data_IF_575984873068
#
_entry.id   IF_575984873068
#
_cell.length_a   1.000
_cell.length_b   1.000
_cell.length_c   1.000
_cell.angle_alpha   90.00
_cell.angle_beta   90.00
_cell.angle_gamma   90.00
#
_symmetry.space_group_name_H-M   'P 1'
#
loop_
_entity.id
_entity.type
_entity.pdbx_description
1 polymer ?
#
# COMPACT_ATOMS: atom_id res chain seq x y z
N UNK A 1 19.15 12.10 4.35
CA UNK A 1 17.88 11.93 4.37
C UNK A 1 16.99 13.11 3.85
N UNK A 2 16.15 13.85 3.60
CA UNK A 2 15.82 15.17 3.86
C UNK A 2 15.56 15.44 5.59
N UNK A 3 15.98 16.57 5.45
CA UNK A 3 16.42 17.02 7.24
C UNK A 3 15.69 17.86 7.78
N UNK A 4 14.08 16.74 7.74
CA UNK A 4 13.27 17.52 8.53
C UNK A 4 12.51 18.44 8.05
N UNK A 5 12.49 19.35 7.12
CA UNK A 5 11.59 20.07 6.50
C UNK A 5 10.18 19.86 5.57
N UNK A 6 9.93 18.53 6.18
CA UNK A 6 8.78 18.70 5.44
C UNK A 6 7.38 18.83 6.70
N UNK A 7 7.24 19.69 6.88
CA UNK A 7 5.74 20.52 7.89
C UNK A 7 4.51 19.83 6.54
N UNK A 8 4.06 19.04 7.06
CA UNK A 8 2.87 18.31 6.34
C UNK A 8 1.73 20.19 5.88
N UNK A 9 1.42 20.19 4.83
CA UNK A 9 0.70 21.44 4.84
C UNK A 9 -0.82 21.49 5.53
N UNK A 10 -0.59 22.54 6.33
CA UNK A 10 -1.50 23.08 7.16
C UNK A 10 -2.87 21.87 6.87
N UNK A 11 -3.85 22.19 5.51
CA UNK A 11 -4.64 21.52 5.36
C UNK A 11 -4.65 20.22 5.00
N UNK A 12 -3.68 19.67 5.12
CA UNK A 12 -3.28 17.84 4.74
C UNK A 12 -3.85 17.49 6.04
N UNK A 13 -3.81 18.00 7.11
CA UNK A 13 -3.87 17.29 8.62
C UNK A 13 -5.62 17.47 8.68
N UNK A 14 -6.53 17.94 7.74
CA UNK A 14 -7.71 18.24 8.10
C UNK A 14 -8.20 16.49 7.17
N UNK A 15 -7.56 15.97 6.63
CA UNK A 15 -8.11 14.90 5.44
C UNK A 15 -7.42 13.26 6.20
N UNK A 16 -8.64 12.73 6.38
CA UNK A 16 -9.03 11.76 7.30
C UNK A 16 -10.24 10.58 6.57
N UNK A 17 -10.55 9.42 6.93
CA UNK A 17 -11.43 8.50 6.78
C UNK A 17 -12.20 7.97 7.75
N UNK A 18 -13.38 8.08 8.32
CA UNK A 18 -14.00 7.97 9.01
C UNK A 18 -13.97 6.25 9.47
N UNK A 19 -14.25 5.92 10.69
CA UNK A 19 -14.21 4.44 11.83
C UNK A 19 -15.67 3.61 10.77
N UNK A 20 -15.00 2.28 11.43
CA UNK A 20 -15.87 1.00 10.84
C UNK A 20 -15.26 0.75 9.73
N UNK A 21 -13.87 0.98 9.16
CA UNK A 21 -13.48 -0.04 8.48
C UNK A 21 -12.04 -0.74 8.98
N UNK A 22 -11.48 -1.26 8.21
CA UNK A 22 -10.21 -2.33 9.19
C UNK A 22 -9.36 -1.31 8.85
N UNK A 23 -9.07 -0.03 8.30
CA UNK A 23 -8.22 1.40 8.95
C UNK A 23 -9.40 2.80 8.67
N UNK A 24 -8.73 3.44 9.57
CA UNK A 24 -9.42 4.61 9.55
C UNK A 24 -8.52 5.86 10.04
N UNK A 25 -9.05 7.30 10.03
CA UNK A 25 -8.15 8.51 10.21
C UNK A 25 -7.62 8.65 9.53
N UNK A 26 -6.00 9.24 9.66
CA UNK A 26 -5.43 8.80 8.74
C UNK A 26 -3.79 8.65 9.15
N UNK A 27 -2.95 8.62 8.21
CA UNK A 27 -1.46 8.48 8.61
C UNK A 27 -1.03 6.92 8.08
N UNK A 28 -0.08 6.26 8.84
CA UNK A 28 1.15 5.19 8.13
C UNK A 28 -0.15 3.80 9.10
N UNK A 29 0.02 2.48 8.24
CA UNK A 29 -0.80 1.42 8.77
C UNK A 29 0.30 0.09 8.17
N UNK A 30 0.27 -0.78 8.80
CA UNK A 30 0.89 -2.03 8.84
C UNK A 30 0.31 -3.24 8.92
N UNK A 31 -0.16 -4.26 7.86
CA UNK A 31 -0.25 -5.04 8.10
C UNK A 31 0.84 -6.20 7.78
N UNK A 32 1.39 -7.11 8.73
CA UNK A 32 1.94 -8.27 8.37
C UNK A 32 1.05 -9.28 8.29
N UNK A 33 1.71 -10.04 7.31
CA UNK A 33 0.74 -11.26 6.67
C UNK A 33 1.97 -12.39 6.32
N UNK A 34 2.16 -13.17 7.62
CA UNK A 34 2.64 -14.24 7.41
C UNK A 34 2.56 -15.13 6.06
N UNK A 35 3.71 -15.62 5.31
CA UNK A 35 3.54 -16.63 4.57
C UNK A 35 5.36 -16.60 3.78
N UNK A 36 5.13 -18.15 3.58
CA UNK A 36 6.97 -18.61 2.24
C UNK A 36 6.70 -18.93 1.06
N UNK A 37 7.68 -18.75 0.62
CA UNK A 37 8.08 -19.41 -0.84
C UNK A 37 6.92 -18.16 -1.65
N UNK A 38 6.78 -17.09 -1.66
CA UNK A 38 6.59 -16.58 -2.47
C UNK A 38 7.36 -15.48 -3.46
N UNK A 39 7.43 -15.52 -4.30
CA UNK A 39 8.41 -14.26 -5.10
C UNK A 39 8.07 -13.19 -5.69
N UNK A 40 6.81 -13.53 -6.64
CA UNK A 40 6.53 -12.32 -7.57
C UNK A 40 5.13 -12.28 -7.42
N UNK A 41 4.33 -13.28 -6.97
CA UNK A 41 2.96 -13.82 -6.32
C UNK A 41 2.92 -14.04 -4.82
N UNK A 42 1.41 -13.65 -4.20
CA UNK A 42 1.20 -13.81 -3.20
C UNK A 42 -0.04 -13.62 -2.72
N UNK A 43 -1.22 -14.55 -2.65
CA UNK A 43 -1.97 -14.90 -2.91
C UNK A 43 -2.48 -14.28 -1.22
N UNK A 44 -2.19 -14.55 -0.51
CA UNK A 44 -2.08 -14.26 1.02
C UNK A 44 -2.12 -12.66 1.21
N UNK A 45 -1.26 -11.97 0.72
CA UNK A 45 -1.23 -10.33 0.52
C UNK A 45 -2.46 -10.49 -0.47
N UNK A 46 -2.70 -10.53 -1.75
CA UNK A 46 -3.92 -10.21 -2.45
C UNK A 46 -5.51 -10.28 -1.28
N UNK A 47 -5.46 -11.53 -1.18
CA UNK A 47 -6.66 -11.78 -0.13
C UNK A 47 -6.63 -10.41 1.32
N UNK A 48 -5.45 -10.48 1.78
CA UNK A 48 -5.44 -9.17 2.94
C UNK A 48 -5.96 -8.09 2.24
N UNK A 49 -5.31 -7.62 1.13
CA UNK A 49 -5.60 -5.98 0.35
C UNK A 49 -7.05 -6.02 0.00
N UNK A 50 -7.74 -7.19 -0.93
CA UNK A 50 -8.64 -7.29 -0.90
C UNK A 50 -9.44 -6.82 0.44
N UNK A 51 -9.40 -7.77 1.62
CA UNK A 51 -10.09 -7.29 2.85
C UNK A 51 -9.93 -5.75 3.15
N UNK A 52 -8.93 -5.25 3.49
CA UNK A 52 -8.84 -3.80 3.27
C UNK A 52 -9.75 -3.29 2.69
N UNK A 53 -9.72 -3.00 0.99
CA UNK A 53 -10.34 -2.06 -0.12
C UNK A 53 -11.62 -2.75 0.01
N UNK A 54 -12.55 -3.80 0.45
CA UNK A 54 -13.33 -3.77 0.61
C UNK A 54 -13.85 -3.06 1.92
N UNK A 55 -13.53 -3.03 3.05
CA UNK A 55 -13.65 -2.60 4.58
C UNK A 55 -13.70 -1.29 4.59
N UNK A 56 -12.94 -0.43 3.65
CA UNK A 56 -13.27 0.91 3.06
C UNK A 56 -14.43 1.37 2.30
N UNK A 57 -14.25 1.19 1.69
CA UNK A 57 -15.77 0.83 0.83
C UNK A 57 -17.22 1.55 1.04
N UNK A 58 -17.52 2.40 1.05
CA UNK A 58 -18.64 3.17 1.59
C UNK A 58 -18.30 3.82 2.80
N UNK A 59 -17.24 3.76 3.02
CA UNK A 59 -16.55 4.94 4.58
C UNK A 59 -16.69 6.18 3.96
N UNK A 60 -16.76 7.35 4.80
CA UNK A 60 -16.61 8.73 4.64
C UNK A 60 -15.35 9.15 4.55
N UNK A 61 -14.64 9.65 3.14
CA UNK A 61 -13.54 10.58 3.23
C UNK A 61 -13.37 12.33 3.43
N UNK A 62 -13.07 12.68 4.03
CA UNK A 62 -13.01 14.04 4.34
C UNK A 62 -11.78 14.74 3.45
N UNK A 63 -11.95 15.57 2.58
CA UNK A 63 -10.61 15.99 1.49
C UNK A 63 -10.03 17.52 2.58
N UNK A 64 -9.09 17.83 1.92
CA UNK A 64 -8.15 19.06 3.05
C UNK A 64 -8.92 20.28 2.87
N UNK A 65 -10.74 20.17 2.05
CA UNK A 65 -10.99 21.97 2.00
C UNK A 65 -12.39 21.14 2.70
N UNK A 66 -12.22 20.25 3.78
CA UNK A 66 -13.44 19.78 4.77
C UNK A 66 -14.66 19.37 4.29
N UNK A 67 -14.80 18.97 2.61
CA UNK A 67 -15.88 17.86 2.00
C UNK A 67 -15.60 16.98 2.31
N UNK A 68 -16.84 16.32 2.80
CA UNK A 68 -16.91 14.80 3.07
C UNK A 68 -17.81 14.08 1.98
N UNK A 69 -17.58 13.02 1.71
CA UNK A 69 -17.93 12.10 0.78
C UNK A 69 -18.02 10.67 0.91
N UNK A 70 -18.64 9.47 0.39
CA UNK A 70 -18.35 8.04 0.59
C UNK A 70 -16.94 7.90 -0.43
N UNK A 71 -16.39 6.72 0.02
CA UNK A 71 -15.29 6.18 -0.99
C UNK A 71 -15.84 5.15 -1.38
N UNK A 72 -15.27 5.55 -2.72
CA UNK A 72 -14.89 4.93 -4.28
C UNK A 72 -14.11 4.05 -4.72
N UNK A 73 -14.12 2.87 -5.51
CA UNK A 73 -12.82 2.11 -6.03
C UNK A 73 -12.24 3.16 -6.44
N UNK A 74 -11.73 4.11 -7.10
CA UNK A 74 -11.42 5.27 -7.53
C UNK A 74 -10.53 5.66 -6.80
N UNK A 75 -10.68 5.71 -5.63
CA UNK A 75 -10.27 6.54 -4.32
C UNK A 75 -9.32 5.61 -3.32
N UNK A 76 -9.25 3.98 -4.14
CA UNK A 76 -7.79 3.25 -3.66
C UNK A 76 -7.22 2.59 -4.77
N UNK A 77 -5.81 3.47 -4.38
CA UNK A 77 -4.74 3.03 -5.28
C UNK A 77 -4.02 1.70 -4.56
N UNK A 78 -3.96 0.76 -5.59
CA UNK A 78 -3.28 -0.86 -4.96
C UNK A 78 -1.99 -0.45 -5.47
N UNK A 79 -0.88 -0.84 -4.93
CA UNK A 79 0.37 -1.08 -5.55
C UNK A 79 1.37 -2.33 -5.38
N UNK A 80 1.60 -2.89 -6.68
CA UNK A 80 2.61 -4.23 -5.91
C UNK A 80 4.28 -3.77 -7.34
N UNK A 81 5.01 -4.68 -6.68
CA UNK A 81 6.66 -4.51 -7.81
C UNK A 81 6.47 -5.53 -8.78
N UNK A 82 5.80 -6.34 -8.78
CA UNK A 82 5.31 -7.21 -9.71
C UNK A 82 4.20 -7.42 -10.36
N UNK A 83 4.42 -7.57 -12.05
CA UNK A 83 3.02 -7.74 -12.75
C UNK A 83 2.02 -8.85 -12.58
N UNK A 84 2.93 -9.92 -12.22
CA UNK A 84 2.56 -11.02 -12.11
C UNK A 84 1.28 -10.98 -10.39
N UNK A 85 1.43 -9.97 -9.42
CA UNK A 85 0.81 -9.45 -8.16
C UNK A 85 -0.31 -8.70 -8.72
N UNK A 86 -0.36 -7.74 -9.70
CA UNK A 86 -0.82 -6.61 -10.30
C UNK A 86 -2.11 -7.58 -10.84
N UNK A 87 -1.66 -8.23 -11.77
CA UNK A 87 -2.94 -9.09 -12.63
C UNK A 87 -3.40 -10.06 -11.69
N UNK A 88 -3.03 -11.03 -9.96
CA UNK A 88 -3.85 -11.51 -9.39
C UNK A 88 -4.55 -10.77 -8.50
N UNK A 89 -4.27 -9.66 -8.21
CA UNK A 89 -4.89 -8.38 -7.57
C UNK A 89 -6.25 -8.15 -8.34
N UNK A 90 -5.93 -7.48 -9.35
CA UNK A 90 -7.16 -7.12 -10.63
C UNK A 90 -8.14 -8.28 -10.72
N UNK A 91 -7.56 -9.64 -10.76
CA UNK A 91 -8.40 -10.58 -11.03
C UNK A 91 -9.53 -10.67 -9.70
N UNK A 92 -8.85 -10.87 -8.83
CA UNK A 92 -9.50 -10.69 -7.25
C UNK A 92 -10.37 -9.81 -7.22
N UNK A 93 -10.24 -9.00 -7.35
CA UNK A 93 -11.19 -7.63 -6.97
C UNK A 93 -12.14 -7.38 -8.07
N UNK A 94 -11.90 -7.72 -9.14
CA UNK A 94 -13.19 -7.83 -10.49
C UNK A 94 -13.97 -9.40 -10.24
N UNK A 95 -13.27 -10.48 -9.51
CA UNK A 95 -14.61 -11.71 -8.77
C UNK A 95 -15.23 -10.61 -7.47
N UNK A 96 -14.91 -9.78 -6.77
CA UNK A 96 -15.57 -9.11 -6.07
C UNK A 96 -16.74 -8.63 -5.85
N UNK A 97 -18.01 -9.17 -5.53
CA UNK A 97 -19.13 -8.92 -5.10
C UNK A 97 -19.64 -7.74 -4.77
N UNK A 98 -18.52 -7.11 -3.59
CA UNK A 98 -18.81 -5.89 -2.95
C UNK A 98 -18.11 -4.85 -3.65
N UNK A 99 -16.87 -4.88 -4.42
CA UNK A 99 -16.33 -4.33 -5.49
C UNK A 99 -16.98 -3.57 -6.30
N UNK A 100 -17.31 -4.86 -7.11
CA UNK A 100 -18.64 -4.68 -8.49
C UNK A 100 -19.63 -4.07 -7.51
N UNK A 101 -20.15 -3.67 -6.33
CA UNK A 101 -21.61 -3.12 -5.99
C UNK A 101 -21.04 -1.60 -5.35
N UNK A 102 -19.91 -1.45 -5.67
CA UNK A 102 -19.25 -0.18 -5.76
C UNK A 102 -18.95 0.23 -6.73
N UNK A 103 -19.29 -0.55 -7.79
CA UNK A 103 -18.47 0.50 -9.22
C UNK A 103 -17.24 0.06 -9.81
N UNK A 104 -16.59 -1.30 -9.19
CA UNK A 104 -15.12 -1.47 -9.53
C UNK A 104 -15.68 -2.40 -10.94
N UNK A 105 -15.03 -1.68 -12.23
CA UNK A 105 -14.77 -2.48 -13.22
C UNK A 105 -13.34 -2.52 -13.73
N UNK A 106 -13.34 -3.57 -15.07
CA UNK A 106 -12.22 -3.29 -15.32
C UNK A 106 -11.08 -2.66 -15.76
N UNK A 107 -11.15 -1.26 -16.34
CA UNK A 107 -10.86 -0.25 -16.61
C UNK A 107 -10.82 0.55 -15.25
N UNK A 108 -11.91 0.62 -14.55
CA UNK A 108 -10.96 1.17 -13.46
C UNK A 108 -9.40 0.81 -12.40
N UNK A 109 -10.30 -0.90 -12.38
CA UNK A 109 -8.72 -1.61 -11.88
C UNK A 109 -7.32 -1.54 -12.35
N UNK A 110 -7.43 -1.00 -14.05
CA UNK A 110 -6.21 -1.27 -14.74
C UNK A 110 -5.72 0.07 -14.23
N UNK A 111 -6.41 1.66 -14.02
CA UNK A 111 -5.76 2.66 -13.58
C UNK A 111 -5.37 2.82 -12.02
N UNK A 112 -6.01 2.32 -11.32
CA UNK A 112 -6.12 1.71 -9.82
C UNK A 112 -5.25 0.99 -9.00
N UNK A 113 -5.01 -0.02 -9.74
CA UNK A 113 -4.24 -1.27 -9.51
C UNK A 113 -2.72 -1.42 -10.04
N UNK A 114 -1.35 -1.17 -9.68
CA UNK A 114 -0.26 -0.99 -10.91
C UNK A 114 0.78 -1.33 -10.25
N UNK A 115 1.45 -1.15 -10.86
CA UNK A 115 3.02 -0.98 -10.60
C UNK A 115 3.95 0.37 -9.64
N UNK A 116 4.49 0.55 -9.06
CA UNK A 116 5.27 1.69 -8.74
C UNK A 116 5.00 2.90 -9.70
N UNK A 117 5.52 2.27 -10.92
CA UNK A 117 6.23 3.27 -12.28
C UNK A 117 4.48 3.76 -12.68
N UNK A 118 3.35 2.99 -12.50
CA UNK A 118 1.76 3.39 -13.09
C UNK A 118 1.36 4.56 -11.96
N UNK A 119 1.86 4.32 -10.60
CA UNK A 119 1.74 5.19 -9.58
C UNK A 119 2.13 6.70 -9.49
N UNK A 120 2.80 6.94 -10.58
CA UNK A 120 3.73 8.63 -10.98
C UNK A 120 2.42 9.40 -11.08
N UNK A 121 2.84 10.59 -10.26
CA UNK A 121 1.64 11.83 -10.98
C UNK A 121 0.42 11.37 -10.38
N UNK A 122 0.07 9.97 -9.63
CA UNK A 122 -1.38 10.05 -9.53
C UNK A 122 -1.82 9.71 -7.64
N UNK A 123 -2.26 10.49 -7.08
CA UNK A 123 -2.94 10.20 -5.72
C UNK A 123 -4.33 9.81 -5.24
N UNK A 124 -4.28 9.59 -4.06
CA UNK A 124 -5.49 8.69 -4.02
C UNK A 124 -5.95 8.67 -2.08
N UNK A 125 -7.31 8.89 -1.78
CA UNK A 125 -7.29 9.26 -0.36
C UNK A 125 -6.66 7.60 0.41
N UNK A 126 -6.63 6.77 -0.30
CA UNK A 126 -6.02 5.03 0.33
C UNK A 126 -5.17 4.83 -0.49
N UNK A 127 -3.96 4.20 -0.40
CA UNK A 127 -2.95 3.56 -0.97
C UNK A 127 -2.73 2.19 -0.31
N UNK A 128 -2.71 1.13 -0.82
CA UNK A 128 -2.54 -0.07 -0.14
C UNK A 128 -1.32 -0.23 -1.43
N UNK A 129 -0.37 -0.97 -0.30
CA UNK A 129 1.26 -1.29 -0.79
C UNK A 129 1.56 -2.61 -0.50
N UNK A 130 1.59 -3.63 -1.44
CA UNK A 130 1.77 -5.04 -1.44
C UNK A 130 3.26 -4.95 -1.86
N UNK A 131 4.11 -6.33 -0.65
CA UNK A 131 5.69 -6.37 -0.78
C UNK A 131 5.74 -7.53 -1.77
N UNK A 132 4.93 -8.54 -1.96
CA UNK A 132 4.77 -9.42 -2.57
C UNK A 132 5.56 -11.07 -1.90
N UNK A 133 7.19 -10.68 -1.83
CA UNK A 133 7.82 -11.37 -1.83
C UNK A 133 7.87 -12.16 -0.13
N UNK A 134 8.01 -13.30 -0.16
CA UNK A 134 8.27 -13.92 1.70
C UNK A 134 9.14 -13.29 2.38
N UNK A 135 10.39 -13.36 1.62
CA UNK A 135 12.02 -12.92 2.52
C UNK A 135 12.86 -12.32 1.49
N UNK A 136 14.02 -11.55 1.92
CA UNK A 136 14.91 -11.15 1.47
C UNK A 136 15.41 -12.74 0.47
N UNK A 137 15.32 -13.81 0.62
CA UNK A 137 16.01 -14.72 -0.36
C UNK A 137 14.91 -15.05 -1.44
N UNK A 138 13.58 -15.02 -1.27
CA UNK A 138 13.02 -15.02 -2.82
C UNK A 138 12.78 -13.81 -3.47
N UNK A 139 13.16 -12.93 -3.57
CA UNK A 139 13.65 -11.87 -4.37
C UNK A 139 14.22 -12.32 -6.08
N UNK A 140 13.15 -12.17 -6.84
CA UNK A 140 13.86 -12.90 -8.35
C UNK A 140 14.55 -11.57 -8.96
N UNK A 141 14.88 -10.67 -8.74
CA UNK A 141 15.98 -9.45 -9.37
C UNK A 141 16.89 -9.29 -8.54
N UNK A 142 16.70 -8.15 -7.79
CA UNK A 142 18.17 -8.03 -7.33
C UNK A 142 17.06 -6.89 -5.45
N UNK A 143 17.93 -7.00 -4.46
CA UNK A 143 17.43 -6.49 -3.27
C UNK A 143 16.97 -5.11 -3.52
N UNK A 144 18.09 -4.56 -3.61
CA UNK A 144 17.86 -2.81 -4.31
C UNK A 144 16.28 -2.47 -5.44
N UNK A 145 15.58 -3.41 -5.74
CA UNK A 145 14.39 -3.24 -6.53
C UNK A 145 13.43 -3.37 -5.54
N UNK A 146 13.53 -4.18 -4.67
CA UNK A 146 11.84 -4.22 -4.07
C UNK A 146 12.04 -3.65 -3.25
N UNK A 147 13.74 -3.15 -2.32
CA UNK A 147 13.93 -2.39 -1.03
C UNK A 147 14.46 -0.99 -1.53
N UNK A 148 14.28 -0.53 -2.94
CA UNK A 148 14.07 0.67 -3.39
C UNK A 148 13.58 1.72 -2.94
N UNK A 149 14.40 2.88 -2.34
CA UNK A 149 14.08 3.95 -1.35
C UNK A 149 13.00 5.23 -2.46
N UNK A 150 13.17 5.33 -3.80
CA UNK A 150 12.82 6.10 -4.45
C UNK A 150 11.76 5.56 -4.70
N UNK A 151 11.43 3.91 -4.92
CA UNK A 151 10.18 3.45 -5.53
C UNK A 151 8.88 3.70 -4.02
N UNK A 152 9.65 3.06 -2.71
CA UNK A 152 9.15 3.16 -1.80
C UNK A 152 8.38 4.53 -1.32
N UNK A 153 9.63 5.67 -1.41
CA UNK A 153 9.24 7.13 -0.99
C UNK A 153 7.51 7.64 -2.22
N UNK A 154 7.61 7.15 -3.65
CA UNK A 154 6.76 7.56 -4.44
C UNK A 154 5.58 6.87 -3.85
N UNK A 155 5.43 5.46 -3.47
CA UNK A 155 4.32 4.55 -3.46
C UNK A 155 3.64 5.50 -2.34
N UNK A 156 4.53 5.43 -1.13
CA UNK A 156 3.83 5.90 0.52
C UNK A 156 3.16 6.98 0.25
N UNK A 157 4.08 8.39 -0.59
CA UNK A 157 3.55 9.52 -0.47
C UNK A 157 2.63 9.77 -1.95
N UNK A 158 1.76 9.02 -2.23
CA UNK A 158 0.48 8.37 -3.31
C UNK A 158 -0.65 8.74 -2.26
N UNK A 159 -0.31 8.35 -0.95
CA UNK A 159 -1.82 8.38 -0.54
C UNK A 159 -1.89 10.12 0.56
N UNK A 160 -3.24 10.51 -0.07
CA UNK A 160 -3.84 11.53 0.63
C UNK A 160 -3.90 11.18 2.04
N UNK A 161 -4.66 10.21 2.65
CA UNK A 161 -5.36 10.45 4.04
C UNK A 161 -4.23 8.90 4.61
N UNK A 162 -4.52 7.66 4.07
CA UNK A 162 -3.43 6.26 4.47
C UNK A 162 -2.84 5.71 3.46
N UNK A 163 -1.56 5.75 4.22
CA UNK A 163 -1.10 3.97 3.07
C UNK A 163 -0.96 3.07 4.39
N UNK A 164 -1.44 1.87 3.65
CA UNK A 164 -1.14 0.67 4.26
C UNK A 164 -0.12 -0.21 3.59
N UNK A 165 1.27 -0.42 4.19
CA UNK A 165 1.85 -1.82 3.98
C UNK A 165 1.60 -2.92 4.70
N UNK A 166 1.78 -3.70 3.36
CA UNK A 166 1.21 -5.24 3.71
C UNK A 166 2.28 -6.10 2.96
N UNK A 167 2.64 -6.69 3.96
CA UNK A 167 3.81 -8.04 3.89
C UNK A 167 4.66 -9.05 4.94
N UNK A 168 4.93 -9.64 4.08
CA UNK A 168 5.61 -10.66 5.19
C UNK A 168 6.41 -10.24 5.86
N UNK A 169 6.41 -10.21 7.57
CA UNK A 169 7.35 -9.79 8.42
C UNK A 169 8.80 -10.28 8.21
N UNK A 170 8.93 -11.39 7.62
CA UNK A 170 10.47 -12.03 7.06
C UNK A 170 11.16 -11.06 6.57
N UNK A 171 10.75 -10.17 5.53
CA UNK A 171 11.35 -8.88 4.66
C UNK A 171 11.82 -8.00 6.02
N UNK A 172 11.30 -7.60 7.58
CA UNK A 172 12.05 -7.40 8.00
C UNK A 172 13.40 -7.84 8.75
N UNK A 173 13.74 -9.16 8.52
CA UNK A 173 14.47 -10.25 8.97
C UNK A 173 15.65 -10.21 8.20
N UNK A 174 16.23 -9.38 7.20
CA UNK A 174 17.26 -9.10 5.92
C UNK A 174 18.73 -9.56 6.78
N UNK A 175 19.11 -10.30 6.42
CA UNK A 175 20.52 -10.37 6.67
C UNK A 175 21.11 -9.18 5.62
N UNK A 176 21.83 -7.96 6.00
CA UNK A 176 22.64 -7.43 5.06
C UNK A 176 24.09 -7.66 5.21
N UNK A 177 24.24 -8.00 3.98
CA UNK A 177 25.81 -7.80 3.56
C UNK A 177 26.77 -6.74 3.46
N UNK A 178 26.02 -5.40 3.20
CA UNK A 178 26.82 -4.14 2.84
C UNK A 178 25.79 -3.08 3.87
N UNK A 179 26.49 -2.14 3.79
CA UNK A 179 25.67 -0.28 4.38
C UNK A 179 24.62 -0.22 3.50
N UNK A 180 24.82 -0.29 1.78
CA UNK A 180 23.57 -0.06 1.12
C UNK A 180 22.23 -0.92 1.30
N UNK A 181 22.85 -2.04 1.65
CA UNK A 181 21.51 -3.11 1.73
C UNK A 181 20.87 -2.50 3.43
N UNK A 182 21.61 -2.43 4.38
CA UNK A 182 21.10 -1.83 6.14
C UNK A 182 20.43 -0.46 5.33
N UNK A 183 20.91 0.34 4.44
CA UNK A 183 20.08 1.50 4.77
C UNK A 183 18.74 0.98 3.86
N UNK A 184 18.96 0.65 2.65
CA UNK A 184 17.67 0.38 2.01
C UNK A 184 16.46 -0.71 3.00
N UNK A 185 16.85 -1.65 4.12
CA UNK A 185 16.47 -2.46 4.68
C UNK A 185 15.50 -1.54 5.62
N UNK A 186 16.54 -0.23 6.12
CA UNK A 186 16.00 0.27 7.00
C UNK A 186 14.58 1.43 6.86
N UNK A 187 14.41 1.63 5.64
CA UNK A 187 13.46 2.08 5.39
C UNK A 187 12.21 1.52 5.50
N UNK A 188 11.47 0.49 5.19
CA UNK A 188 10.45 -0.41 5.91
C UNK A 188 10.81 -0.71 7.25
N UNK A 189 11.57 -0.80 7.91
CA UNK A 189 11.53 -1.19 8.98
C UNK A 189 11.20 0.51 10.51
N UNK A 190 11.76 1.51 9.59
CA UNK A 190 11.52 3.27 10.06
C UNK A 190 10.12 2.77 9.47
N UNK A 191 9.43 2.85 8.58
CA UNK A 191 7.99 2.71 8.53
C UNK A 191 7.13 1.80 9.63
N UNK A 192 7.75 0.72 9.81
CA UNK A 192 6.92 -0.50 10.51
C UNK A 192 6.56 0.44 11.88
N UNK A 193 8.20 0.64 12.95
CA UNK A 193 8.01 1.06 13.64
C UNK A 193 7.49 2.77 13.81
N UNK A 194 7.18 3.19 12.57
CA UNK A 194 6.01 4.87 12.98
C UNK A 194 4.38 4.09 12.67
N UNK A 195 4.07 3.00 12.19
CA UNK A 195 2.99 2.75 11.79
C UNK A 195 2.18 2.03 12.02
N UNK A 196 0.42 2.37 12.77
CA UNK A 196 -0.42 1.59 13.49
C UNK A 196 -0.58 0.08 12.87
N UNK A 197 -0.27 -0.85 14.00
CA UNK A 197 -0.63 -2.20 13.19
C UNK A 197 -1.87 -2.39 12.90
N UNK A 198 -2.68 -3.34 11.72
CA UNK A 198 -3.82 -3.66 11.57
C UNK A 198 -3.36 -5.47 12.34
N UNK A 199 -4.45 -5.30 13.32
CA UNK A 199 -4.81 -6.67 13.84
C UNK A 199 -6.03 -7.42 13.53
#
# INVERSE_FOLDING_TARGET
MYEGKLEADPPCANQHISEGGLVSGSGLFWLPVEHEGCSVRSVREVNAVVKIYESVLGKQFTDKHGNTRAIEPRDIFVIAPYNAQVQEMRRQLLGSSIAASFGATEDLLRQRVGTVDKAQGSEAPIVLVSYTSSSANDIPRNFEFLYSKNRFNVAVSRAQAITVVIASPELLNVQCKTIEQVRLANMLCRYVEMAKSIS
#
